data_IF_587453028686
#
_entry.id   IF_587453028686
#
_cell.length_a   1.000
_cell.length_b   1.000
_cell.length_c   1.000
_cell.angle_alpha   90.00
_cell.angle_beta   90.00
_cell.angle_gamma   90.00
#
_symmetry.space_group_name_H-M   'P 1'
#
loop_
_entity.id
_entity.type
_entity.pdbx_description
1 polymer ?
#
# COMPACT_ATOMS: atom_id res chain seq x y z
N UNK A 1 -33.57 10.67 10.69
CA UNK A 1 -32.06 10.69 11.89
C UNK A 1 -31.94 9.17 11.42
N UNK A 2 -30.45 9.26 11.06
CA UNK A 2 -30.04 7.66 11.14
C UNK A 2 -30.28 6.93 10.13
N UNK A 3 -29.19 6.93 8.94
CA UNK A 3 -28.23 5.66 8.37
C UNK A 3 -26.72 6.09 8.56
N UNK A 4 -26.07 5.89 9.63
CA UNK A 4 -24.67 5.78 9.50
C UNK A 4 -24.64 4.79 8.99
N UNK A 5 -24.09 4.99 7.37
CA UNK A 5 -23.07 4.22 6.65
C UNK A 5 -21.83 3.96 7.21
N UNK A 6 -21.25 2.71 7.57
CA UNK A 6 -19.82 2.53 8.27
C UNK A 6 -19.26 2.55 6.88
N UNK A 7 -18.24 2.57 7.00
CA UNK A 7 -17.30 2.52 5.79
C UNK A 7 -16.68 1.45 5.20
N UNK A 8 -17.27 0.59 4.66
CA UNK A 8 -16.76 -0.62 4.27
C UNK A 8 -15.46 -0.85 3.37
N UNK A 9 -14.33 -1.64 3.95
CA UNK A 9 -13.27 -2.25 3.36
C UNK A 9 -12.97 -3.36 2.92
N UNK A 10 -12.68 -3.57 1.38
CA UNK A 10 -11.88 -4.29 1.03
C UNK A 10 -10.69 -4.56 0.91
N UNK A 11 -9.72 -5.02 1.61
CA UNK A 11 -7.99 -5.01 1.55
C UNK A 11 -7.40 -6.41 0.77
N UNK A 12 -6.53 -6.49 -0.40
CA UNK A 12 -6.36 -7.58 -0.79
C UNK A 12 -4.25 -7.13 -0.48
N UNK A 13 -3.60 -7.59 0.47
CA UNK A 13 -2.69 -7.66 1.18
C UNK A 13 -1.20 -8.39 0.27
N UNK A 14 -0.45 -7.94 -0.23
CA UNK A 14 0.47 -8.91 -0.88
C UNK A 14 1.88 -8.58 -0.18
N UNK A 15 2.94 -9.41 0.02
CA UNK A 15 3.91 -9.52 0.19
C UNK A 15 5.25 -10.31 -0.83
N UNK A 16 6.18 -9.26 -1.12
CA UNK A 16 7.14 -9.97 -2.32
C UNK A 16 8.01 -10.67 -1.38
N UNK A 17 8.58 -11.99 -1.40
CA UNK A 17 9.23 -12.54 -0.90
C UNK A 17 10.92 -12.45 -0.76
N UNK A 18 11.37 -11.69 -0.24
CA UNK A 18 12.45 -11.07 -0.25
C UNK A 18 13.15 -12.05 1.27
N UNK A 19 14.55 -12.77 0.57
CA UNK A 19 14.70 -13.74 1.98
C UNK A 19 15.65 -13.00 3.23
N UNK A 20 15.87 -13.85 4.45
CA UNK A 20 16.37 -13.87 6.01
C UNK A 20 15.59 -12.37 6.66
N UNK A 21 15.17 -13.57 7.77
CA UNK A 21 14.97 -13.17 9.11
C UNK A 21 14.72 -12.23 9.69
N UNK A 22 14.14 -11.06 9.36
CA UNK A 22 13.79 -9.87 9.96
C UNK A 22 11.85 -10.38 10.04
N UNK A 23 11.52 -9.78 11.56
CA UNK A 23 10.55 -10.17 12.02
C UNK A 23 9.55 -9.06 11.33
N UNK A 24 8.17 -9.49 11.17
CA UNK A 24 7.46 -8.93 10.11
C UNK A 24 6.41 -7.97 11.22
N UNK A 25 6.37 -6.69 10.60
CA UNK A 25 5.76 -5.67 10.91
C UNK A 25 5.03 -5.94 9.90
N UNK A 26 3.52 -5.76 10.09
CA UNK A 26 2.22 -5.08 8.86
C UNK A 26 1.52 -4.03 9.77
N UNK A 27 1.22 -3.09 9.46
CA UNK A 27 -0.05 -2.01 10.44
C UNK A 27 -0.82 -1.31 9.22
N UNK A 28 -2.09 -2.08 9.70
CA UNK A 28 -3.67 -1.51 9.91
C UNK A 28 -4.48 -1.28 10.53
N UNK A 29 -3.82 0.32 11.29
CA UNK A 29 -4.62 0.19 12.22
C UNK A 29 -5.84 1.05 12.55
N UNK A 30 -6.73 0.39 12.81
CA UNK A 30 -8.46 1.03 12.99
C UNK A 30 -8.40 1.95 14.69
N UNK A 31 -9.12 3.27 14.63
CA UNK A 31 -8.77 3.78 15.74
C UNK A 31 -10.30 3.27 16.60
N UNK A 32 -10.18 2.83 17.39
CA UNK A 32 -11.15 2.22 19.01
C UNK A 32 -12.91 2.43 18.80
N UNK A 33 -13.37 1.56 17.78
CA UNK A 33 -14.49 1.14 17.71
C UNK A 33 -15.22 0.43 16.66
N UNK A 34 -14.56 0.09 15.42
CA UNK A 34 -15.38 -0.82 14.76
C UNK A 34 -13.84 -1.38 13.63
N UNK A 35 -14.10 -2.88 13.42
CA UNK A 35 -12.99 -3.25 13.11
C UNK A 35 -11.60 -3.57 12.37
N UNK A 36 -10.21 -3.37 12.38
CA UNK A 36 -9.20 -3.60 11.72
C UNK A 36 -8.23 -3.88 12.82
N UNK A 37 -7.56 -5.07 12.60
CA UNK A 37 -6.40 -5.57 13.11
C UNK A 37 -5.34 -5.76 12.11
N UNK A 38 -4.42 -5.75 12.88
CA UNK A 38 -3.23 -6.23 12.09
C UNK A 38 -1.90 -6.28 13.07
N UNK A 39 -1.07 -7.37 13.15
CA UNK A 39 -0.64 -7.70 14.16
C UNK A 39 -0.97 -8.89 15.46
N UNK A 40 -0.86 -10.14 15.68
CA UNK A 40 -0.47 -10.86 16.11
C UNK A 40 -1.22 -12.44 15.91
N UNK A 41 0.05 -12.89 15.13
CA UNK A 41 -0.59 -14.25 15.09
C UNK A 41 0.29 -15.38 15.95
N UNK A 42 0.32 -15.53 17.18
CA UNK A 42 0.95 -16.49 17.55
C UNK A 42 0.47 -17.96 17.40
N UNK A 43 0.97 -18.94 16.59
CA UNK A 43 1.02 -20.31 16.38
C UNK A 43 -0.08 -20.21 15.10
N UNK A 44 0.26 -20.93 13.63
CA UNK A 44 -0.81 -20.93 12.51
C UNK A 44 0.32 -22.06 12.21
N UNK A 45 0.22 -23.22 11.89
CA UNK A 45 1.01 -24.43 11.45
C UNK A 45 0.70 -24.28 10.06
N UNK A 46 1.48 -24.89 9.22
CA UNK A 46 2.15 -24.54 7.82
C UNK A 46 0.66 -25.59 6.44
N UNK A 47 -0.54 -25.30 7.20
CA UNK A 47 -1.41 -26.40 6.69
C UNK A 47 -3.18 -25.63 5.89
N UNK A 48 -3.36 -25.02 4.78
CA UNK A 48 -4.26 -24.95 4.21
C UNK A 48 -5.72 -24.15 4.30
N UNK A 49 -5.05 -23.29 5.86
CA UNK A 49 -6.22 -22.49 6.21
C UNK A 49 -5.17 -20.84 5.88
N UNK A 50 -4.60 -20.80 5.49
CA UNK A 50 -3.56 -19.67 4.88
C UNK A 50 -4.47 -19.00 3.66
N UNK A 51 -5.54 -19.59 2.84
CA UNK A 51 -6.06 -18.56 1.89
C UNK A 51 -7.46 -18.51 2.59
N UNK A 52 -7.64 -18.37 3.41
CA UNK A 52 -9.38 -17.66 3.75
C UNK A 52 -9.50 -16.40 4.53
N UNK A 53 -10.32 -15.71 4.08
CA UNK A 53 -10.27 -14.27 4.09
C UNK A 53 -10.54 -13.70 5.18
N UNK A 54 -9.88 -12.65 5.62
CA UNK A 54 -10.93 -12.02 7.38
C UNK A 54 -12.28 -11.39 6.74
N UNK A 55 -13.10 -11.97 6.61
CA UNK A 55 -14.57 -11.08 6.80
C UNK A 55 -15.39 -10.93 7.93
N UNK A 56 -15.69 -9.84 8.20
CA UNK A 56 -16.29 -9.09 9.03
C UNK A 56 -17.73 -8.02 7.64
N UNK A 57 -18.97 -7.44 8.39
CA UNK A 57 -19.88 -7.08 8.11
C UNK A 57 -19.10 -5.93 6.96
N UNK A 58 -18.02 -5.23 7.49
CA UNK A 58 -18.10 -3.69 6.58
C UNK A 58 -16.22 -3.96 6.39
N UNK A 59 -15.35 -5.15 6.42
CA UNK A 59 -14.27 -5.21 6.46
C UNK A 59 -13.96 -6.75 5.41
N UNK A 60 -13.46 -7.34 4.37
CA UNK A 60 -12.92 -8.45 4.07
C UNK A 60 -11.70 -8.25 3.52
N UNK A 61 -10.28 -9.03 4.03
CA UNK A 61 -9.30 -8.95 3.71
C UNK A 61 -8.53 -10.27 3.49
N UNK A 62 -8.10 -9.89 1.48
CA UNK A 62 -8.04 -11.33 1.52
C UNK A 62 -5.96 -11.22 1.71
N UNK A 63 -5.55 -12.30 1.88
CA UNK A 63 -4.10 -12.37 2.24
C UNK A 63 -2.66 -12.77 1.27
N UNK A 64 -3.69 -13.45 0.53
CA UNK A 64 -3.40 -14.24 -1.14
C UNK A 64 -4.82 -14.22 -2.04
N UNK A 65 -4.33 -14.19 -3.24
CA UNK A 65 -5.27 -14.08 -4.24
C UNK A 65 -4.55 -14.35 -5.81
N UNK A 66 -5.16 -15.15 -5.89
CA UNK A 66 -4.97 -15.51 -7.85
C UNK A 66 -4.79 -14.38 -8.62
N UNK A 67 -3.89 -13.54 -9.57
CA UNK A 67 -3.79 -12.17 -10.05
C UNK A 67 -4.74 -12.59 -11.16
N UNK A 68 -4.55 -13.94 -11.88
CA UNK A 68 -5.15 -13.88 -12.74
C UNK A 68 -6.98 -14.12 -12.81
N UNK A 69 -7.30 -14.46 -11.41
CA UNK A 69 -8.47 -14.27 -10.99
C UNK A 69 -8.64 -13.75 -9.73
N UNK A 70 -8.45 -12.19 -9.68
CA UNK A 70 -8.95 -11.35 -8.04
C UNK A 70 -10.13 -11.85 -7.62
N UNK A 71 -10.35 -11.80 -6.46
CA UNK A 71 -11.66 -11.30 -5.92
C UNK A 71 -11.98 -10.80 -5.68
N UNK A 72 -13.82 -11.13 -5.92
CA UNK A 72 -14.68 -10.26 -6.25
C UNK A 72 -15.22 -9.27 -5.22
N UNK A 73 -15.43 -8.00 -5.66
CA UNK A 73 -16.43 -7.26 -4.21
C UNK A 73 -17.08 -8.20 -3.66
N UNK A 74 -17.59 -7.80 -2.92
CA UNK A 74 -18.27 -8.44 -1.61
C UNK A 74 -19.63 -8.38 -2.46
N UNK A 75 -20.34 -6.72 -3.34
CA UNK A 75 -21.43 -6.76 -3.59
C UNK A 75 -21.27 -7.42 -4.68
N UNK A 76 -20.82 -7.73 -5.74
CA UNK A 76 -20.37 -8.55 -6.76
C UNK A 76 -20.61 -9.93 -6.34
N UNK A 77 -20.96 -10.59 -5.28
CA UNK A 77 -21.08 -11.88 -5.17
C UNK A 77 -22.52 -12.49 -5.01
N UNK A 78 -23.47 -11.01 -4.85
CA UNK A 78 -25.05 -11.61 -4.55
C UNK A 78 -25.75 -10.62 -5.82
N UNK A 79 -24.86 -10.87 -7.15
CA UNK A 79 -25.34 -10.19 -8.30
C UNK A 79 -25.33 -11.06 -9.65
N UNK A 80 -26.18 -11.68 -9.89
CA UNK A 80 -26.20 -12.55 -11.21
C UNK A 80 -25.14 -12.24 -12.26
N UNK A 81 -24.01 -13.14 -12.43
CA UNK A 81 -23.06 -13.00 -13.66
C UNK A 81 -23.40 -12.40 -14.68
N UNK A 82 -24.75 -12.07 -15.07
CA UNK A 82 -25.06 -11.73 -16.60
C UNK A 82 -24.93 -9.97 -16.69
N UNK A 83 -25.59 -9.46 -15.51
CA UNK A 83 -25.52 -8.02 -15.43
C UNK A 83 -24.06 -7.92 -15.59
N UNK A 84 -23.65 -6.79 -16.59
CA UNK A 84 -21.98 -6.30 -17.20
C UNK A 84 -21.59 -5.38 -16.27
N UNK A 85 -20.13 -5.34 -16.78
CA UNK A 85 -19.34 -4.61 -15.54
C UNK A 85 -19.90 -3.64 -14.95
N UNK A 86 -20.45 -3.80 -13.13
CA UNK A 86 -20.69 -3.12 -12.63
C UNK A 86 -19.82 -1.63 -12.40
N UNK A 87 -19.98 -0.69 -13.36
CA UNK A 87 -19.05 0.68 -13.17
C UNK A 87 -18.83 0.90 -11.65
N UNK A 88 -17.33 1.34 -11.27
CA UNK A 88 -17.27 1.78 -10.05
C UNK A 88 -17.93 2.74 -9.30
N UNK A 89 -18.80 3.62 -9.63
CA UNK A 89 -19.75 4.30 -9.42
C UNK A 89 -21.06 3.84 -8.05
N UNK A 90 -20.92 3.05 -8.38
CA UNK A 90 -22.25 2.43 -7.59
C UNK A 90 -21.95 1.35 -6.14
N UNK A 91 -20.68 1.16 -6.11
CA UNK A 91 -20.28 -0.20 -5.29
C UNK A 91 -20.40 0.55 -4.20
N UNK A 92 -20.80 0.11 -2.71
CA UNK A 92 -20.59 0.58 -1.36
C UNK A 92 -19.46 0.39 -0.67
N UNK A 93 -18.70 -1.03 -1.62
CA UNK A 93 -17.40 -1.22 -1.21
C UNK A 93 -15.62 -0.21 -2.09
N UNK A 94 -15.01 0.17 -0.71
CA UNK A 94 -13.41 0.92 -1.35
C UNK A 94 -12.65 -0.75 -1.26
N UNK A 95 -12.49 -0.90 -2.42
CA UNK A 95 -10.69 -1.59 -2.80
C UNK A 95 -9.60 -0.96 -2.59
N UNK A 96 -9.04 -1.71 -1.72
CA UNK A 96 -7.58 -0.54 -1.56
C UNK A 96 -6.54 -2.29 -1.62
N UNK A 97 -5.82 -1.89 -2.40
CA UNK A 97 -4.55 -2.74 -3.16
C UNK A 97 -3.52 -2.45 -2.02
N UNK A 98 -2.59 -3.47 -1.26
CA UNK A 98 -1.62 -3.00 -0.45
C UNK A 98 -0.58 -4.00 -1.05
N UNK A 99 0.24 -3.41 -0.92
CA UNK A 99 1.82 -3.78 -0.83
C UNK A 99 3.18 -3.57 -0.43
N UNK A 100 4.33 -3.90 -0.25
CA UNK A 100 4.81 -3.39 0.71
C UNK A 100 6.41 -4.20 -0.39
N UNK A 101 7.93 -3.90 0.30
CA UNK A 101 8.79 -4.22 0.18
C UNK A 101 9.07 -5.29 -1.29
N UNK A 102 8.78 -4.09 -2.25
CA UNK A 102 8.51 -4.67 -3.79
C UNK A 102 10.35 -4.44 -3.88
N UNK A 103 11.40 -3.73 -3.40
CA UNK A 103 12.74 -3.64 -4.08
C UNK A 103 13.03 -3.47 -5.24
N UNK A 104 12.45 -2.26 -6.51
CA UNK A 104 12.38 -2.55 -7.72
C UNK A 104 11.56 -3.56 -8.30
N UNK A 105 11.00 -4.48 -7.69
CA UNK A 105 10.28 -5.60 -8.91
C UNK A 105 9.38 -4.90 -8.81
N UNK A 106 8.27 -5.52 -10.31
CA UNK A 106 6.95 -5.04 -10.83
C UNK A 106 6.62 -6.81 -11.10
N UNK A 107 5.31 -6.19 -10.98
CA UNK A 107 4.45 -7.63 -11.54
C UNK A 107 3.18 -6.71 -11.45
N UNK A 108 1.64 -7.50 -12.07
CA UNK A 108 0.64 -7.28 -12.14
C UNK A 108 -0.38 -7.30 -10.93
N UNK A 109 -0.73 -6.10 -10.64
CA UNK A 109 -1.52 -5.82 -10.17
C UNK A 109 -3.18 -6.14 -10.13
N UNK A 110 -3.93 -6.44 -9.62
CA UNK A 110 -5.48 -6.64 -9.78
C UNK A 110 -6.34 -5.15 -9.14
N UNK A 111 -7.06 -5.08 -10.13
CA UNK A 111 -7.64 -3.56 -10.22
C UNK A 111 -7.97 -3.17 -8.56
N UNK A 112 -8.32 -2.11 -7.97
CA UNK A 112 -8.59 -1.18 -7.00
C UNK A 112 -8.78 0.18 -7.38
N UNK A 113 -9.49 0.60 -6.23
CA UNK A 113 -9.90 2.01 -6.22
C UNK A 113 -8.41 3.01 -5.19
N UNK A 114 -7.64 2.19 -4.29
CA UNK A 114 -6.76 2.71 -3.57
C UNK A 114 -5.53 1.43 -4.58
N UNK A 115 -4.29 2.16 -4.48
CA UNK A 115 -3.24 1.00 -4.56
C UNK A 115 -1.81 1.88 -3.60
N UNK A 116 -1.80 1.60 -2.34
CA UNK A 116 -0.89 1.75 -0.97
C UNK A 116 0.21 1.03 -1.31
N UNK A 117 1.41 1.61 -1.18
CA UNK A 117 2.61 0.82 -1.22
C UNK A 117 3.19 1.30 0.27
N UNK A 118 3.30 0.44 1.78
CA UNK A 118 3.77 0.91 2.17
C UNK A 118 5.25 0.95 2.72
N UNK A 119 6.19 1.00 1.75
CA UNK A 119 7.75 1.28 1.96
C UNK A 119 8.47 0.10 1.45
N UNK A 120 10.05 0.67 1.52
CA UNK A 120 10.93 -0.35 0.88
C UNK A 120 10.68 -0.47 -0.74
N UNK A 121 10.70 0.40 -1.41
CA UNK A 121 10.12 0.39 -2.88
C UNK A 121 11.37 0.49 -3.62
N UNK A 122 12.53 0.44 -3.16
CA UNK A 122 13.98 0.24 -4.17
C UNK A 122 15.00 -0.48 -3.17
N UNK A 123 16.07 -1.00 -3.75
CA UNK A 123 16.66 -1.72 -3.10
C UNK A 123 17.79 -0.90 -2.05
N UNK A 124 17.86 0.49 -2.68
CA UNK A 124 19.38 0.96 -2.20
C UNK A 124 18.68 2.62 -2.10
N UNK A 125 18.23 2.76 -2.79
CA UNK A 125 17.56 4.62 -3.54
C UNK A 125 17.95 5.21 -3.91
N UNK A 126 18.98 3.97 -5.47
CA UNK A 126 19.85 4.68 -6.09
C UNK A 126 19.03 5.82 -6.92
N UNK A 127 18.98 6.17 -8.09
CA UNK A 127 17.96 7.42 -8.28
C UNK A 127 17.31 6.85 -9.55
N UNK A 128 18.41 6.21 -10.76
CA UNK A 128 17.75 4.62 -11.79
C UNK A 128 16.63 4.01 -10.83
N UNK A 129 17.47 3.39 -9.18
CA UNK A 129 15.97 2.65 -8.82
C UNK A 129 14.88 3.44 -9.09
N UNK A 130 14.49 4.32 -7.97
CA UNK A 130 13.63 5.45 -7.40
C UNK A 130 12.74 6.06 -8.86
N UNK A 131 13.42 6.18 -9.93
CA UNK A 131 12.67 6.81 -11.13
C UNK A 131 12.30 5.34 -12.07
N UNK A 132 12.71 4.08 -11.92
CA UNK A 132 12.03 2.71 -12.53
C UNK A 132 10.96 2.01 -11.35
N UNK A 133 11.16 2.18 -10.32
CA UNK A 133 9.94 2.51 -9.52
C UNK A 133 9.11 3.37 -9.75
N UNK A 134 9.23 4.51 -9.54
CA UNK A 134 8.05 5.91 -9.64
C UNK A 134 7.68 5.13 -11.21
N UNK A 135 8.06 5.12 -12.31
CA UNK A 135 7.69 5.06 -13.76
C UNK A 135 6.51 3.87 -12.96
N UNK A 136 7.31 2.71 -12.96
CA UNK A 136 5.66 1.49 -12.91
C UNK A 136 4.99 1.75 -11.85
N UNK A 137 5.07 2.47 -10.72
CA UNK A 137 3.91 2.80 -9.73
C UNK A 137 2.63 3.85 -10.55
N UNK A 138 3.84 5.02 -11.22
CA UNK A 138 3.05 6.04 -11.96
C UNK A 138 1.59 5.20 -13.00
N UNK A 139 2.07 4.10 -13.66
CA UNK A 139 1.43 3.53 -14.69
C UNK A 139 0.50 2.56 -14.12
N UNK A 140 0.54 2.47 -12.90
CA UNK A 140 -0.49 1.72 -12.49
C UNK A 140 -1.90 2.29 -12.83
N UNK A 141 -2.80 1.28 -12.83
CA UNK A 141 -4.61 1.79 -13.33
C UNK A 141 -4.96 2.75 -12.43
N UNK A 142 -5.03 2.52 -10.69
CA UNK A 142 -5.43 2.37 -9.95
C UNK A 142 -5.76 3.97 -9.83
N UNK A 143 -6.43 4.74 -9.54
CA UNK A 143 -7.41 5.90 -9.71
C UNK A 143 -6.09 6.99 -8.68
N UNK A 144 -5.94 6.38 -7.53
CA UNK A 144 -5.59 6.77 -5.98
C UNK A 144 -4.31 5.56 -6.22
N UNK A 145 -3.33 6.41 -5.87
CA UNK A 145 -1.85 5.51 -5.76
C UNK A 145 -1.02 6.34 -4.34
N UNK A 146 -1.35 6.12 -3.30
CA UNK A 146 -0.80 7.03 -2.26
C UNK A 146 0.67 5.47 -1.70
N UNK A 147 1.60 6.06 -1.45
CA UNK A 147 3.55 5.18 -1.12
C UNK A 147 4.38 6.05 -0.21
N UNK A 148 4.49 5.31 0.34
CA UNK A 148 5.71 6.10 1.48
C UNK A 148 7.27 5.66 1.70
N UNK A 149 7.89 5.91 1.85
CA UNK A 149 9.73 5.20 1.63
C UNK A 149 9.64 4.36 3.08
N UNK A 150 10.82 3.65 2.84
CA UNK A 150 11.04 2.43 3.86
C UNK A 150 12.74 2.97 4.18
N UNK A 151 13.06 1.92 5.06
CA UNK A 151 14.77 1.69 5.12
C UNK A 151 15.62 1.46 4.22
N UNK A 152 14.87 0.46 2.49
CA UNK A 152 15.71 0.66 1.30
C UNK A 152 16.21 1.52 0.96
N UNK A 153 14.85 3.09 0.81
CA UNK A 153 14.52 3.77 0.18
C UNK A 153 15.42 5.29 0.72
N UNK A 154 17.08 4.93 0.69
CA UNK A 154 18.12 5.62 1.53
C UNK A 154 17.92 7.21 0.82
N UNK A 155 17.94 7.34 -0.23
CA UNK A 155 17.52 8.79 -0.84
C UNK A 155 16.27 9.71 -0.50
N UNK A 156 15.10 8.77 -0.25
CA UNK A 156 14.14 9.70 0.32
C UNK A 156 14.10 9.98 1.74
N UNK A 157 15.16 9.72 2.37
CA UNK A 157 15.09 10.32 3.77
C UNK A 157 16.63 11.00 3.75
N UNK A 158 16.59 12.17 3.85
CA UNK A 158 17.61 13.33 3.17
C UNK A 158 18.59 13.19 4.50
N UNK A 159 18.06 13.26 5.71
CA UNK A 159 18.46 13.80 6.56
C UNK A 159 19.93 12.51 6.46
N UNK A 160 18.90 11.41 6.68
CA UNK A 160 19.64 9.76 6.92
C UNK A 160 21.03 9.58 6.10
N UNK A 161 20.29 10.33 4.64
CA UNK A 161 21.55 9.85 3.53
C UNK A 161 22.78 11.03 3.30
N UNK A 162 22.26 11.97 3.74
CA UNK A 162 23.13 12.57 4.05
C UNK A 162 24.84 12.87 5.26
N UNK A 163 24.13 11.72 6.44
CA UNK A 163 24.89 11.31 6.94
C UNK A 163 25.87 10.12 6.92
N UNK A 164 25.02 8.87 6.36
CA UNK A 164 25.25 7.80 6.34
C UNK A 164 25.31 7.37 4.72
N UNK A 165 24.82 7.84 3.78
CA UNK A 165 25.16 7.72 2.32
C UNK A 165 25.77 7.28 1.83
N UNK A 166 27.47 7.43 2.21
CA UNK A 166 28.65 7.30 1.36
C UNK A 166 28.90 5.71 2.59
N UNK A 167 27.89 5.51 3.39
CA UNK A 167 28.63 3.95 3.75
C UNK A 167 27.59 2.74 2.73
N UNK A 168 26.56 3.53 2.09
CA UNK A 168 26.25 2.51 1.16
C UNK A 168 26.07 2.94 -0.20
N UNK A 169 26.48 4.14 -0.58
CA UNK A 169 26.82 4.33 -1.77
C UNK A 169 28.42 4.62 -2.24
N UNK A 170 29.21 4.68 -1.26
CA UNK A 170 30.34 4.69 -1.31
C UNK A 170 30.89 6.49 -1.87
N UNK A 171 31.63 6.11 -2.81
CA UNK A 171 32.08 7.46 -3.50
C UNK A 171 31.31 8.18 -4.27
N UNK A 172 29.91 7.23 -4.97
CA UNK A 172 29.11 7.50 -5.92
C UNK A 172 27.79 8.03 -5.32
N UNK A 173 27.99 9.55 -4.72
CA UNK A 173 26.74 9.60 -3.69
C UNK A 173 25.49 10.42 -4.84
N UNK A 174 24.73 10.03 -4.67
CA UNK A 174 23.09 10.57 -5.30
C UNK A 174 22.95 12.16 -4.92
N UNK A 175 22.37 13.10 -5.76
CA UNK A 175 21.95 14.12 -5.37
C UNK A 175 20.19 13.81 -5.04
N UNK A 176 19.88 13.71 -3.24
CA UNK A 176 18.72 13.57 -2.48
C UNK A 176 17.64 14.53 -3.24
N UNK A 177 17.89 15.64 -3.74
CA UNK A 177 16.66 16.99 -4.43
C UNK A 177 16.42 16.40 -5.65
N UNK A 178 17.43 15.85 -6.17
CA UNK A 178 17.01 15.88 -7.42
C UNK A 178 15.89 14.53 -7.33
N UNK A 179 16.52 13.40 -6.88
CA UNK A 179 15.74 12.45 -6.05
C UNK A 179 14.37 12.49 -5.79
N UNK A 180 14.34 13.39 -4.98
CA UNK A 180 13.17 13.60 -4.22
C UNK A 180 11.87 13.80 -5.18
N UNK A 181 12.17 14.71 -6.40
CA UNK A 181 11.63 15.11 -7.54
C UNK A 181 10.69 14.06 -7.88
N UNK A 182 11.07 13.08 -8.36
CA UNK A 182 10.61 11.98 -8.44
C UNK A 182 9.18 11.23 -8.05
N UNK A 183 9.57 11.57 -6.77
CA UNK A 183 8.36 10.87 -5.66
C UNK A 183 7.03 12.02 -5.87
N UNK A 184 7.64 13.25 -6.02
CA UNK A 184 6.73 14.03 -5.84
C UNK A 184 5.53 14.15 -7.07
N UNK A 185 4.15 14.38 -6.90
CA UNK A 185 3.09 14.08 -8.29
C UNK A 185 3.42 14.72 -9.46
N UNK A 186 4.33 16.25 -9.29
CA UNK A 186 4.17 16.76 -10.78
C UNK A 186 3.35 17.14 -11.64
N UNK A 187 1.86 17.38 -10.52
CA UNK A 187 0.92 17.94 -10.95
C UNK A 187 0.08 16.40 -11.54
N UNK A 188 0.41 15.47 -11.29
CA UNK A 188 -0.56 14.28 -11.22
C UNK A 188 -1.06 14.34 -9.74
N UNK A 189 -2.57 14.43 -10.18
CA UNK A 189 -3.84 14.54 -9.06
C UNK A 189 -3.69 13.04 -8.33
N UNK A 190 -3.36 11.86 -8.81
CA UNK A 190 -3.69 10.58 -8.99
C UNK A 190 -2.40 9.72 -8.08
N UNK A 191 -1.45 10.69 -7.73
CA UNK A 191 -0.19 10.30 -7.02
C UNK A 191 0.15 10.45 -5.96
N UNK A 192 0.05 10.06 -4.89
CA UNK A 192 0.74 10.69 -3.51
C UNK A 192 1.64 9.99 -2.71
N UNK A 193 3.07 10.62 -2.39
CA UNK A 193 3.76 10.43 -1.49
C UNK A 193 3.04 11.31 0.00
N UNK A 194 3.84 10.50 0.55
CA UNK A 194 3.36 10.77 2.36
C UNK A 194 4.73 10.99 3.22
N UNK A 195 5.13 11.72 3.66
CA UNK A 195 6.24 11.72 4.90
C UNK A 195 5.85 12.86 6.17
N UNK A 196 5.37 11.64 6.86
CA UNK A 196 4.48 12.03 8.42
C UNK A 196 3.30 13.09 8.22
N UNK A 197 2.36 12.83 7.27
CA UNK A 197 1.60 13.83 6.93
C UNK A 197 0.39 13.06 6.98
N UNK A 198 -1.02 13.60 6.93
CA UNK A 198 -2.07 13.55 6.86
C UNK A 198 -3.14 13.53 5.30
N UNK A 199 -3.68 12.88 4.09
CA UNK A 199 -3.89 13.41 3.28
C UNK A 199 -5.87 12.80 3.57
N UNK A 200 -6.88 13.81 2.96
CA UNK A 200 -8.14 13.13 2.52
C UNK A 200 -8.48 12.77 1.33
N UNK A 201 -9.06 11.76 1.10
CA UNK A 201 -9.71 11.43 -0.24
C UNK A 201 -10.74 11.01 -0.26
N UNK A 202 -11.78 11.45 -1.20
CA UNK A 202 -13.06 11.05 -1.60
C UNK A 202 -13.30 10.11 -2.52
N UNK A 203 -13.72 9.15 -2.71
CA UNK A 203 -13.89 7.91 -3.68
C UNK A 203 -14.68 7.51 -3.73
N UNK A 204 -15.86 7.00 -4.59
CA UNK A 204 -17.21 5.95 -4.89
C UNK A 204 -18.20 6.63 -3.73
N UNK A 205 -17.56 7.70 -2.88
CA UNK A 205 -19.14 8.70 -1.90
C UNK A 205 -18.38 8.14 -0.70
N UNK A 206 -17.22 7.47 -0.52
CA UNK A 206 -16.55 7.39 0.70
C UNK A 206 -15.47 8.29 1.19
N UNK A 207 -15.70 8.91 2.08
CA UNK A 207 -14.16 9.78 2.28
C UNK A 207 -13.13 9.35 3.16
N UNK A 208 -11.59 8.68 2.97
CA UNK A 208 -10.71 8.08 3.37
C UNK A 208 -9.91 9.25 3.91
N UNK A 209 -8.79 8.84 4.92
CA UNK A 209 -8.15 9.55 6.07
C UNK A 209 -6.92 8.60 5.79
N UNK A 210 -5.81 8.97 5.09
CA UNK A 210 -4.42 8.39 5.43
C UNK A 210 -3.48 8.72 6.24
N UNK A 211 -2.82 8.57 6.88
CA UNK A 211 -1.70 9.13 7.31
C UNK A 211 -0.56 8.11 6.74
N UNK A 212 0.68 8.86 6.16
CA UNK A 212 2.10 8.34 5.85
C UNK A 212 2.95 8.38 6.69
N UNK A 213 3.56 7.31 7.23
CA UNK A 213 4.67 7.37 8.21
C UNK A 213 5.75 6.85 7.61
N UNK A 214 6.58 7.09 6.84
CA UNK A 214 7.96 6.28 6.49
C UNK A 214 8.56 5.67 7.76
N UNK A 215 10.00 5.35 7.35
CA UNK A 215 11.14 4.79 8.35
C UNK A 215 11.48 5.85 9.07
N UNK A 216 11.49 5.53 11.04
CA UNK A 216 12.52 6.13 11.28
C UNK A 216 13.20 5.83 12.28
N UNK A 217 14.56 5.75 12.34
CA UNK A 217 15.30 5.36 13.17
C UNK A 217 15.00 4.18 13.06
N UNK A 218 14.52 3.44 14.43
CA UNK A 218 13.67 1.78 14.91
C UNK A 218 12.78 1.62 14.46
N UNK A 219 11.69 2.77 13.93
CA UNK A 219 9.87 2.65 13.95
C UNK A 219 9.93 2.28 12.85
N UNK A 220 9.04 1.23 12.15
CA UNK A 220 8.44 0.57 11.06
C UNK A 220 8.08 1.42 10.31
N UNK A 221 8.20 1.63 9.10
CA UNK A 221 7.36 2.65 8.02
C UNK A 221 5.76 1.77 7.83
N UNK A 222 4.77 3.03 8.12
CA UNK A 222 3.39 2.33 8.22
C UNK A 222 2.46 3.41 6.90
N UNK A 223 1.12 2.57 6.59
CA UNK A 223 0.21 3.72 6.56
C UNK A 223 -1.38 3.32 7.42
N UNK A 224 -1.75 4.34 7.44
CA UNK A 224 -2.61 4.18 8.34
C UNK A 224 -4.26 4.84 7.88
N UNK A 225 -5.02 3.98 7.26
CA UNK A 225 -6.54 4.35 7.56
C UNK A 225 -7.45 5.02 8.44
#
# INVERSE_FOLDING_TARGET
MSSTWKKRLAATVSRSKAGNNDTPSASITRAPNSLAFVEDNPFVDDDASEWDPIITEDVVVHFKYDVANPPQRPDQLDVPADTGPVGSGDSQWTRFICISDTHCNTFDLPQGDFLLHSGDLTHTGRARQVQGTMKWLKSQPHPHKIIIAGNHDLTLDRDFYLEHGSRWHRQQTEDVEEIKKFVEPQGDTTFHYLEYENMTITEGGATWKVYGSPVNGSDCPYLRL
#
